data_IF_852492982836
#
_entry.id   IF_852492982836
#
_cell.length_a   1.000
_cell.length_b   1.000
_cell.length_c   1.000
_cell.angle_alpha   90.00
_cell.angle_beta   90.00
_cell.angle_gamma   90.00
#
_symmetry.space_group_name_H-M   'P 1'
#
loop_
_entity.id
_entity.type
_entity.pdbx_description
1 polymer ?
#
# COMPACT_ATOMS: atom_id res chain seq x y z
N UNK A 1 -8.11 22.29 0.84
CA UNK A 1 -7.69 20.63 1.10
C UNK A 1 -8.50 20.65 2.40
N UNK A 2 -9.80 19.54 2.27
CA UNK A 2 -10.04 18.82 3.33
C UNK A 2 -9.08 17.98 3.80
N UNK A 3 -9.16 18.05 5.11
CA UNK A 3 -8.26 17.48 6.28
C UNK A 3 -9.25 16.25 6.51
N UNK A 4 -8.80 14.88 6.25
CA UNK A 4 -9.44 13.66 6.28
C UNK A 4 -9.26 13.11 7.91
N UNK A 5 -8.09 13.21 8.68
CA UNK A 5 -7.84 12.94 9.93
C UNK A 5 -8.72 13.80 10.77
N UNK A 6 -9.42 15.30 10.20
CA UNK A 6 -9.99 15.95 11.04
C UNK A 6 -11.59 15.34 10.75
N UNK A 7 -12.02 14.97 9.64
CA UNK A 7 -13.26 14.23 9.26
C UNK A 7 -13.61 13.28 9.84
N UNK A 8 -12.80 12.18 10.05
CA UNK A 8 -12.61 11.05 10.83
C UNK A 8 -12.89 10.91 11.76
N UNK A 9 -12.29 12.10 12.86
CA UNK A 9 -12.23 12.14 14.20
C UNK A 9 -13.78 12.73 14.90
N UNK A 10 -14.89 12.62 13.74
CA UNK A 10 -16.07 12.87 14.06
C UNK A 10 -16.86 11.20 14.33
N UNK A 11 -16.76 10.83 15.27
CA UNK A 11 -17.09 9.53 15.65
C UNK A 11 -18.98 9.40 14.60
N UNK A 12 -19.34 10.60 14.32
CA UNK A 12 -20.64 10.46 13.83
C UNK A 12 -20.94 10.67 12.13
N UNK A 13 -19.97 11.33 12.05
CA UNK A 13 -19.10 10.57 10.01
C UNK A 13 -18.86 9.36 9.96
N UNK A 14 -19.38 8.70 8.71
CA UNK A 14 -19.29 7.40 8.11
C UNK A 14 -18.38 7.47 7.06
N UNK A 15 -17.91 6.46 6.75
CA UNK A 15 -16.95 6.59 5.23
C UNK A 15 -17.54 6.64 4.06
N UNK A 16 -18.58 6.74 4.02
CA UNK A 16 -19.36 7.21 2.78
C UNK A 16 -19.83 8.79 2.84
N UNK A 17 -20.38 9.39 4.03
CA UNK A 17 -19.93 10.84 4.15
C UNK A 17 -18.99 11.04 4.01
N UNK A 18 -17.78 11.11 4.24
CA UNK A 18 -16.34 11.35 4.29
C UNK A 18 -16.03 10.96 2.90
N UNK A 19 -16.28 9.73 2.25
CA UNK A 19 -15.83 9.96 0.62
C UNK A 19 -16.67 10.80 -0.01
N UNK A 20 -18.17 11.31 -0.09
CA UNK A 20 -18.98 12.16 -0.64
C UNK A 20 -18.20 13.39 -0.53
N UNK A 21 -17.49 13.84 0.50
CA UNK A 21 -17.52 15.14 0.49
C UNK A 21 -16.23 15.86 0.21
N UNK A 22 -15.21 13.94 0.27
CA UNK A 22 -13.85 14.44 -0.18
C UNK A 22 -13.68 14.40 -2.09
N UNK A 23 -14.86 13.43 -2.35
CA UNK A 23 -14.57 13.32 -3.73
C UNK A 23 -15.52 14.24 -4.99
N UNK A 24 -16.72 15.34 -3.84
CA UNK A 24 -17.27 16.09 -4.18
C UNK A 24 -17.04 17.31 -5.28
N UNK A 25 -15.22 17.80 -4.96
CA UNK A 25 -14.64 18.47 -5.57
C UNK A 25 -14.53 17.91 -7.25
N UNK A 26 -13.74 17.07 -7.44
CA UNK A 26 -13.66 15.78 -8.45
C UNK A 26 -15.11 15.99 -9.55
N UNK A 27 -15.63 14.89 -8.85
CA UNK A 27 -17.21 14.19 -8.86
C UNK A 27 -17.61 16.03 -10.32
N UNK A 28 -17.86 17.45 -9.06
CA UNK A 28 -18.23 18.19 -9.91
C UNK A 28 -17.52 19.24 -10.95
N UNK A 29 -16.40 19.17 -10.66
CA UNK A 29 -15.13 19.39 -12.10
C UNK A 29 -15.97 18.49 -13.13
N UNK A 30 -15.67 17.21 -13.01
CA UNK A 30 -16.17 16.33 -14.16
C UNK A 30 -17.44 16.44 -15.12
N UNK A 31 -18.24 16.92 -13.79
CA UNK A 31 -19.66 17.14 -14.41
C UNK A 31 -19.69 18.66 -15.31
N UNK A 32 -18.58 19.72 -14.43
CA UNK A 32 -18.82 20.80 -15.35
C UNK A 32 -18.05 20.80 -16.32
N UNK A 33 -17.68 19.70 -16.93
CA UNK A 33 -16.48 19.27 -17.95
C UNK A 33 -15.33 20.43 -17.99
N UNK A 34 -14.88 20.79 -16.75
CA UNK A 34 -13.62 21.07 -16.75
C UNK A 34 -12.58 20.81 -17.32
N UNK A 35 -11.86 22.05 -17.84
CA UNK A 35 -10.15 21.36 -18.31
C UNK A 35 -9.55 19.78 -17.59
N UNK A 36 -8.92 19.41 -18.29
CA UNK A 36 -7.99 18.46 -17.37
C UNK A 36 -7.13 19.20 -16.59
N UNK A 37 -6.25 20.01 -16.46
CA UNK A 37 -5.70 20.38 -15.56
C UNK A 37 -6.24 20.55 -14.45
N UNK A 38 -7.59 20.88 -14.34
CA UNK A 38 -8.28 21.11 -13.04
C UNK A 38 -8.67 20.16 -12.22
N UNK A 39 -9.08 19.15 -13.39
CA UNK A 39 -9.92 17.71 -12.97
C UNK A 39 -8.29 17.35 -12.50
N UNK A 40 -7.14 17.26 -12.65
CA UNK A 40 -6.23 16.52 -11.87
C UNK A 40 -5.87 17.13 -10.80
N UNK A 41 -5.45 18.30 -10.72
CA UNK A 41 -5.74 19.65 -9.65
C UNK A 41 -6.79 18.78 -8.41
N UNK A 42 -8.68 18.66 -8.59
CA UNK A 42 -8.56 18.08 -7.69
C UNK A 42 -9.08 16.32 -7.45
N UNK A 43 -8.29 15.90 -8.35
CA UNK A 43 -7.06 14.71 -7.94
C UNK A 43 -6.41 14.42 -7.02
N UNK A 44 -5.47 15.58 -7.31
CA UNK A 44 -4.39 15.96 -6.13
C UNK A 44 -4.73 16.25 -5.10
N UNK A 45 -5.51 16.91 -4.91
CA UNK A 45 -6.19 17.02 -3.19
C UNK A 45 -6.90 16.44 -2.70
N UNK A 46 -7.81 15.66 -3.60
CA UNK A 46 -8.56 14.07 -2.97
C UNK A 46 -7.58 13.10 -2.68
N UNK A 47 -6.28 12.66 -3.44
CA UNK A 47 -5.35 11.65 -3.51
C UNK A 47 -4.31 12.05 -2.09
N UNK A 48 -3.80 13.46 -2.01
CA UNK A 48 -3.38 13.89 -0.63
C UNK A 48 -4.03 13.92 0.16
N UNK A 49 -4.82 14.03 0.50
CA UNK A 49 -5.85 14.48 1.73
C UNK A 49 -5.85 12.90 2.23
N UNK A 50 -6.18 11.71 1.32
CA UNK A 50 -6.34 10.26 1.44
C UNK A 50 -5.22 9.64 2.41
N UNK A 51 -4.00 10.30 1.30
CA UNK A 51 -2.50 9.81 1.61
C UNK A 51 -1.82 9.86 3.23
N UNK A 52 -2.17 11.71 3.09
CA UNK A 52 -1.63 12.45 4.63
C UNK A 52 -1.98 11.76 5.67
N UNK A 53 -3.41 11.21 5.55
CA UNK A 53 -4.25 11.19 6.92
C UNK A 53 -3.90 9.50 7.10
N UNK A 54 -3.16 8.38 6.21
CA UNK A 54 -3.12 7.28 6.33
C UNK A 54 -1.57 7.62 6.94
N UNK A 55 -0.72 7.98 6.32
CA UNK A 55 0.77 8.00 6.79
C UNK A 55 0.30 8.79 8.45
N UNK A 56 -0.38 9.28 8.88
CA UNK A 56 -0.81 9.79 10.14
C UNK A 56 -1.09 8.97 11.02
N UNK A 57 -1.65 8.42 10.52
CA UNK A 57 -3.25 7.49 11.49
C UNK A 57 -2.25 6.05 11.33
N UNK A 58 -2.08 5.54 12.98
CA UNK A 58 -1.41 4.18 13.29
C UNK A 58 -1.85 3.15 12.61
N UNK A 59 -1.15 2.82 11.64
CA UNK A 59 -1.40 0.94 11.36
C UNK A 59 -2.87 0.25 11.25
N UNK A 60 -2.63 0.35 12.94
CA UNK A 60 -3.69 -0.79 13.73
C UNK A 60 -4.83 0.23 13.55
N UNK A 61 -4.62 1.14 13.04
CA UNK A 61 -6.24 2.33 13.85
C UNK A 61 -6.84 2.21 11.91
N UNK A 62 -6.32 2.46 11.08
CA UNK A 62 -6.85 2.46 9.64
C UNK A 62 -8.39 2.15 9.15
N UNK A 63 -8.89 1.22 9.58
CA UNK A 63 -9.88 0.77 9.18
C UNK A 63 -10.85 1.58 8.73
N UNK A 64 -10.86 2.47 9.11
CA UNK A 64 -12.23 3.73 8.63
C UNK A 64 -11.63 4.42 7.43
N UNK A 65 -10.58 4.89 6.99
CA UNK A 65 -9.50 5.43 6.39
C UNK A 65 -9.63 4.21 5.20
N UNK A 66 -9.57 2.90 4.90
CA UNK A 66 -9.35 2.26 3.79
C UNK A 66 -11.32 1.75 3.50
N UNK A 67 -11.89 2.04 3.94
CA UNK A 67 -13.56 1.95 4.29
C UNK A 67 -13.48 3.18 3.51
N UNK A 68 -13.00 4.23 3.57
CA UNK A 68 -13.31 5.31 3.07
C UNK A 68 -12.66 5.25 1.95
N UNK A 69 -11.56 5.04 1.30
CA UNK A 69 -11.00 4.61 -0.24
C UNK A 69 -11.90 3.96 -1.06
N UNK A 70 -12.10 2.63 -0.48
CA UNK A 70 -13.23 2.15 -0.65
C UNK A 70 -14.83 2.55 -1.31
N UNK A 71 -15.42 3.46 -0.01
CA UNK A 71 -16.41 4.24 -0.44
C UNK A 71 -16.50 5.01 -2.37
N UNK A 72 -14.79 5.76 -1.85
CA UNK A 72 -14.48 6.85 -2.79
C UNK A 72 -14.64 5.64 -3.97
N UNK A 73 -13.71 4.36 -4.11
CA UNK A 73 -13.70 4.02 -6.01
C UNK A 73 -15.41 3.66 -5.55
N UNK A 74 -16.23 3.23 -4.60
CA UNK A 74 -17.47 2.78 -4.92
C UNK A 74 -19.00 3.98 -5.28
N UNK A 75 -18.55 4.89 -5.15
CA UNK A 75 -19.70 6.04 -5.74
C UNK A 75 -20.02 5.77 -7.22
N UNK A 76 -21.19 5.73 -7.26
CA UNK A 76 -22.13 5.66 -8.47
C UNK A 76 -21.74 6.77 -9.75
N UNK A 77 -21.42 6.12 -10.46
CA UNK A 77 -21.28 7.23 -11.73
C UNK A 77 -22.56 8.02 -12.26
N UNK A 78 -23.00 8.66 -12.37
CA UNK A 78 -23.93 8.82 -12.99
C UNK A 78 -23.73 9.10 -14.60
N UNK A 79 -24.29 9.59 -15.87
CA UNK A 79 -24.07 8.91 -17.22
C UNK A 79 -23.16 10.48 -17.82
N UNK A 80 -22.90 11.34 -16.82
CA UNK A 80 -22.08 12.35 -16.75
C UNK A 80 -21.09 12.65 -15.93
N UNK A 81 -21.19 11.56 -15.10
CA UNK A 81 -19.64 11.08 -14.32
C UNK A 81 -19.04 10.33 -15.10
N UNK A 82 -19.98 9.13 -15.39
CA UNK A 82 -19.22 7.57 -16.35
C UNK A 82 -18.63 8.16 -17.39
N UNK A 83 -18.20 9.71 -17.77
CA UNK A 83 -17.22 10.07 -18.26
C UNK A 83 -15.86 9.65 -18.22
N UNK A 84 -15.44 8.84 -19.28
CA UNK A 84 -14.33 9.12 -19.19
C UNK A 84 -13.47 10.29 -18.68
N UNK A 85 -12.38 10.34 -17.90
CA UNK A 85 -11.68 11.78 -17.80
C UNK A 85 -10.01 11.24 -18.08
N UNK A 86 -9.50 12.79 -18.56
CA UNK A 86 -8.28 12.57 -19.70
C UNK A 86 -7.41 13.12 -18.45
N UNK A 87 -6.61 11.69 -18.21
CA UNK A 87 -5.25 12.01 -16.73
C UNK A 87 -4.23 11.87 -17.82
N UNK A 88 -3.32 12.72 -17.65
CA UNK A 88 -1.75 12.44 -18.17
C UNK A 88 -1.94 12.14 -19.65
N UNK A 89 -3.27 12.57 -20.31
CA UNK A 89 -3.38 11.99 -22.39
C UNK A 89 -4.17 10.65 -22.02
N UNK A 90 -4.00 10.16 -20.82
CA UNK A 90 -4.87 8.15 -21.10
C UNK A 90 -6.29 8.57 -20.75
N UNK A 91 -7.19 7.93 -21.39
CA UNK A 91 -8.81 8.17 -20.83
C UNK A 91 -8.53 7.43 -19.42
N UNK A 92 -9.16 7.36 -18.33
CA UNK A 92 -9.83 6.90 -16.90
C UNK A 92 -11.30 7.05 -16.77
N UNK A 93 -11.23 5.83 -16.26
CA UNK A 93 -12.74 5.86 -15.08
C UNK A 93 -12.12 6.10 -13.67
N UNK A 94 -13.72 6.76 -12.96
CA UNK A 94 -13.65 6.78 -11.78
C UNK A 94 -13.55 5.33 -10.91
N UNK A 95 -13.67 4.38 -11.17
CA UNK A 95 -13.53 3.25 -10.77
C UNK A 95 -11.83 2.52 -10.58
N UNK A 96 -11.15 3.08 -11.72
CA UNK A 96 -9.67 2.71 -11.60
C UNK A 96 -8.63 3.94 -10.58
N UNK A 97 -9.45 4.83 -10.00
CA UNK A 97 -8.89 5.57 -9.24
C UNK A 97 -7.49 6.45 -9.74
N UNK A 98 -7.98 7.36 -10.89
CA UNK A 98 -7.19 7.98 -11.87
C UNK A 98 -6.11 9.11 -10.63
N UNK A 99 -4.36 8.63 -10.96
CA UNK A 99 -3.49 9.22 -10.07
C UNK A 99 -3.31 8.54 -8.86
N UNK A 100 -4.28 8.00 -8.45
CA UNK A 100 -3.88 7.39 -7.05
C UNK A 100 -2.57 6.34 -7.20
N UNK A 101 -2.27 5.33 -7.97
CA UNK A 101 -1.07 4.87 -7.62
C UNK A 101 -0.02 5.58 -7.89
N UNK A 102 0.17 6.81 -8.64
CA UNK A 102 1.27 7.78 -9.07
C UNK A 102 1.20 8.36 -7.70
N UNK A 103 0.11 8.77 -7.23
CA UNK A 103 0.15 9.84 -5.45
C UNK A 103 0.83 8.90 -4.74
N UNK A 104 0.41 7.76 -4.55
CA UNK A 104 0.50 6.63 -3.58
C UNK A 104 2.01 6.07 -3.44
N UNK A 105 2.71 5.92 -4.37
CA UNK A 105 4.39 5.74 -4.87
C UNK A 105 4.68 7.10 -4.19
N UNK A 106 4.98 8.61 -4.71
CA UNK A 106 5.18 9.75 -3.78
C UNK A 106 4.98 9.65 -2.48
N UNK A 107 3.88 9.19 -2.52
CA UNK A 107 3.52 9.52 -0.50
C UNK A 107 4.39 8.28 0.13
N UNK A 108 4.76 6.71 -0.26
CA UNK A 108 5.71 6.41 0.07
C UNK A 108 6.86 6.33 0.08
N UNK A 109 7.59 7.28 -0.38
CA UNK A 109 8.83 8.18 -0.63
C UNK A 109 8.96 9.47 0.64
N UNK A 110 8.32 9.65 0.80
CA UNK A 110 7.56 10.74 1.73
C UNK A 110 7.91 10.46 2.92
N UNK A 111 7.30 9.68 2.95
CA UNK A 111 7.21 8.22 4.30
C UNK A 111 8.01 7.97 4.93
N UNK A 112 9.37 7.58 3.89
CA UNK A 112 10.41 7.04 4.53
C UNK A 112 11.04 7.63 4.43
N UNK A 113 10.98 8.85 4.28
CA UNK A 113 12.36 10.18 4.93
C UNK A 113 11.70 10.78 5.78
N UNK A 114 10.67 10.89 5.65
CA UNK A 114 9.66 11.52 6.97
C UNK A 114 9.81 10.76 8.72
N UNK A 115 9.61 9.47 8.95
CA UNK A 115 9.84 9.01 9.84
C UNK A 115 9.58 7.53 10.25
N UNK A 116 10.11 7.04 11.03
CA UNK A 116 9.90 5.58 11.09
C UNK A 116 8.31 5.20 10.91
N UNK A 117 7.26 5.65 11.79
CA UNK A 117 6.07 5.88 12.28
C UNK A 117 5.44 6.16 11.04
N UNK A 118 5.63 6.98 10.12
CA UNK A 118 4.96 7.19 8.63
C UNK A 118 5.34 6.42 8.02
N UNK A 119 6.41 6.06 7.79
CA UNK A 119 6.31 4.62 6.93
C UNK A 119 6.10 3.42 7.38
N UNK A 120 6.17 2.89 8.80
CA UNK A 120 5.18 1.99 8.88
C UNK A 120 3.53 1.91 8.76
N UNK A 121 3.08 3.43 8.79
CA UNK A 121 1.32 3.64 9.03
C UNK A 121 1.30 3.46 7.41
N UNK A 122 1.57 4.18 6.79
CA UNK A 122 1.52 4.19 4.67
C UNK A 122 1.68 2.65 3.93
N UNK A 123 2.54 1.89 4.93
CA UNK A 123 2.63 0.65 4.65
C UNK A 123 1.49 -0.14 4.85
N UNK A 124 1.28 -0.41 6.23
CA UNK A 124 -0.59 -0.69 6.66
C UNK A 124 -1.63 -0.16 6.34
N UNK A 125 -1.45 0.82 5.32
CA UNK A 125 -2.57 1.18 4.46
C UNK A 125 -2.38 0.91 3.34
N UNK A 126 -0.98 0.45 2.73
CA UNK A 126 -1.31 -0.30 1.19
C UNK A 126 -1.93 -1.65 1.57
N UNK A 127 -0.88 -2.45 2.46
CA UNK A 127 -1.18 -3.87 2.54
C UNK A 127 -2.71 -4.04 3.01
N UNK A 128 -3.50 -3.24 3.98
CA UNK A 128 -5.11 -2.94 4.07
C UNK A 128 -5.76 -2.53 2.85
N UNK A 129 -5.52 -1.76 1.64
CA UNK A 129 -6.28 -1.32 0.61
C UNK A 129 -5.92 -2.52 -0.18
N UNK A 130 -4.69 -3.55 -0.62
CA UNK A 130 -4.56 -4.16 -1.08
C UNK A 130 -5.17 -5.54 -0.47
N UNK A 131 -5.64 -6.04 0.19
CA UNK A 131 -5.96 -7.00 0.86
C UNK A 131 -7.86 -6.78 0.63
N UNK A 132 -8.22 -5.50 0.83
CA UNK A 132 -9.36 -5.32 0.55
C UNK A 132 -9.62 -5.41 -1.02
N UNK A 133 -8.61 -5.34 -2.00
CA UNK A 133 -8.71 -5.31 -2.84
C UNK A 133 -9.65 -3.70 -3.32
N UNK A 134 -9.35 -3.11 -3.56
CA UNK A 134 -9.58 -1.76 -3.69
C UNK A 134 -8.75 -0.70 -4.52
N UNK A 135 -7.26 -1.08 -4.40
CA UNK A 135 -6.60 -1.18 -5.04
C UNK A 135 -5.46 -2.43 -5.52
N UNK A 136 -4.48 -2.53 -5.87
CA UNK A 136 -3.25 -3.59 -6.21
C UNK A 136 -1.69 -3.01 -6.06
N UNK A 137 -1.43 -2.89 -4.80
CA UNK A 137 -0.52 -1.94 -4.14
C UNK A 137 0.70 -3.17 -3.81
N UNK A 138 0.57 -4.55 -4.35
CA UNK A 138 1.66 -5.43 -3.75
C UNK A 138 2.91 -5.47 -4.45
N UNK A 139 2.93 -4.41 -6.02
CA UNK A 139 4.72 -4.21 -5.59
C UNK A 139 5.36 -3.34 -4.56
N UNK A 140 4.71 -2.16 -3.95
CA UNK A 140 5.50 -1.74 -2.93
C UNK A 140 5.68 -3.26 -1.83
N UNK A 141 4.56 -4.03 -1.55
CA UNK A 141 4.95 -5.06 -0.72
C UNK A 141 6.67 -5.82 -1.11
N UNK A 142 6.60 -5.64 -2.37
CA UNK A 142 8.26 -6.38 -3.52
C UNK A 142 9.13 -5.40 -2.70
N UNK A 143 9.08 -4.26 -2.84
CA UNK A 143 9.84 -3.08 -2.26
C UNK A 143 10.36 -3.30 -1.40
N UNK A 144 9.49 -3.23 -0.34
CA UNK A 144 10.09 -3.03 1.26
C UNK A 144 10.25 -4.57 1.82
N UNK A 145 9.66 -5.17 1.91
CA UNK A 145 10.26 -6.86 1.91
C UNK A 145 11.29 -6.97 1.27
N UNK A 146 12.03 -6.48 0.03
CA UNK A 146 12.75 -6.65 -0.62
C UNK A 146 14.16 -5.89 0.41
N UNK A 147 13.79 -5.42 0.46
CA UNK A 147 14.69 -3.78 1.53
C UNK A 147 15.00 -4.74 2.76
N UNK A 148 14.25 -5.62 3.41
CA UNK A 148 13.97 -5.89 4.62
C UNK A 148 14.39 -7.51 4.97
N UNK A 149 13.87 -8.16 3.66
CA UNK A 149 14.67 -9.70 4.05
C UNK A 149 15.10 -10.61 2.75
N UNK A 150 15.58 -9.61 1.95
CA UNK A 150 16.11 -10.17 0.78
C UNK A 150 17.25 -9.58 0.53
N UNK A 151 17.56 -8.20 0.92
CA UNK A 151 18.98 -7.50 0.75
C UNK A 151 19.95 -7.85 1.98
N UNK A 152 19.69 -7.79 2.84
CA UNK A 152 20.51 -8.40 4.09
C UNK A 152 21.08 -9.75 3.64
N UNK A 153 22.14 -10.46 4.00
CA UNK A 153 22.55 -11.42 3.78
C UNK A 153 22.11 -12.50 5.02
N UNK A 154 21.48 -13.72 4.83
CA UNK A 154 20.89 -14.48 6.03
C UNK A 154 21.33 -14.50 7.18
N UNK A 155 22.60 -14.53 7.42
CA UNK A 155 23.28 -14.73 8.95
C UNK A 155 23.34 -12.89 9.61
N UNK A 156 23.16 -12.09 8.46
CA UNK A 156 23.13 -10.81 9.11
C UNK A 156 21.42 -10.18 8.95
N UNK A 157 20.42 -10.61 8.68
CA UNK A 157 19.06 -10.54 8.92
C UNK A 157 18.45 -9.88 10.34
N UNK A 158 19.08 -9.85 11.46
CA UNK A 158 19.00 -9.31 12.56
C UNK A 158 19.99 -7.90 12.75
N UNK A 159 20.65 -7.63 11.39
CA UNK A 159 20.84 -6.35 11.99
C UNK A 159 19.76 -5.50 10.66
N UNK A 160 18.68 -6.13 9.91
CA UNK A 160 18.07 -5.31 9.33
C UNK A 160 17.74 -3.90 10.62
N UNK A 161 17.29 -2.77 9.66
CA UNK A 161 16.24 -1.43 10.79
C UNK A 161 15.29 -1.79 11.01
N UNK A 162 15.31 -1.24 12.47
CA UNK A 162 13.76 -1.28 12.65
C UNK A 162 12.64 -1.16 12.32
N UNK A 163 12.81 0.24 11.36
CA UNK A 163 11.84 0.53 10.71
C UNK A 163 11.42 -0.07 9.33
N UNK A 164 12.39 -0.99 8.96
CA UNK A 164 12.29 -2.03 7.72
C UNK A 164 11.50 -2.95 8.29
N UNK A 165 11.86 -3.98 9.33
CA UNK A 165 11.22 -4.80 10.03
C UNK A 165 9.88 -4.77 10.42
N UNK A 166 9.07 -3.48 10.96
CA UNK A 166 7.82 -3.11 11.25
C UNK A 166 7.42 -2.96 9.70
N UNK A 167 8.05 -2.10 9.35
CA UNK A 167 7.11 -1.95 7.63
C UNK A 167 6.74 -3.10 6.87
N UNK A 168 7.95 -4.15 6.68
CA UNK A 168 7.47 -5.61 6.18
C UNK A 168 6.48 -6.51 6.87
N UNK A 169 6.48 -6.75 8.32
CA UNK A 169 5.60 -6.98 9.17
C UNK A 169 4.38 -6.55 8.88
N UNK A 170 4.16 -5.10 8.63
CA UNK A 170 2.70 -4.96 8.43
C UNK A 170 2.10 -5.27 7.10
N UNK A 171 2.65 -5.52 5.87
CA UNK A 171 2.23 -5.97 4.85
C UNK A 171 1.63 -7.63 4.95
N UNK A 172 2.36 -8.37 6.09
CA UNK A 172 1.86 -9.85 6.04
C UNK A 172 1.17 -9.95 7.25
N UNK A 173 0.95 -8.71 8.37
CA UNK A 173 -0.09 -8.85 9.32
C UNK A 173 -1.23 -8.34 8.87
N UNK A 174 -1.63 -7.38 7.55
CA UNK A 174 -2.50 -6.99 7.25
C UNK A 174 -3.04 -7.92 5.79
N UNK A 175 -2.10 -8.23 5.22
CA UNK A 175 -2.19 -8.59 3.53
C UNK A 175 -1.66 -9.97 3.18
N UNK A 176 -1.29 -10.87 4.08
CA UNK A 176 -1.01 -12.09 4.13
C UNK A 176 -1.75 -13.31 2.91
N UNK A 177 -3.01 -13.17 3.39
CA UNK A 177 -3.75 -13.90 2.62
C UNK A 177 -3.46 -13.37 0.50
N UNK A 178 -4.06 -12.18 0.67
CA UNK A 178 -3.22 -11.99 -0.64
C UNK A 178 -2.11 -11.67 -1.05
N UNK A 179 -0.98 -11.85 -0.50
CA UNK A 179 -0.14 -11.95 -1.14
C UNK A 179 0.61 -13.37 -1.39
N UNK A 180 0.08 -14.15 -0.12
CA UNK A 180 0.05 -15.86 -0.45
C UNK A 180 -0.82 -15.93 -1.87
N UNK A 181 -2.13 -15.54 -1.92
CA UNK A 181 -2.57 -16.10 -3.44
C UNK A 181 -1.79 -15.26 -4.83
N UNK A 182 -0.93 -14.10 -4.32
CA UNK A 182 -0.44 -13.76 -5.44
C UNK A 182 0.98 -15.09 -5.50
N UNK A 183 1.71 -15.43 -4.58
CA UNK A 183 2.97 -16.69 -4.96
C UNK A 183 2.34 -17.53 -5.26
N UNK A 184 1.19 -17.83 -5.03
CA UNK A 184 0.60 -19.42 -5.64
C UNK A 184 0.24 -19.02 -6.98
N UNK A 185 -0.37 -17.74 -7.43
CA UNK A 185 -0.59 -17.15 -8.58
C UNK A 185 0.40 -17.63 -9.88
N UNK A 186 1.70 -17.11 -9.33
CA UNK A 186 2.87 -16.67 -9.77
C UNK A 186 3.22 -15.41 -10.44
N UNK A 187 2.00 -14.42 -9.35
CA UNK A 187 2.09 -12.98 -10.42
C UNK A 187 2.93 -11.97 -10.81
N UNK A 188 3.50 -12.07 -12.06
CA UNK A 188 4.58 -11.30 -12.66
C UNK A 188 4.54 -9.72 -12.51
N UNK A 189 5.54 -8.82 -12.73
CA UNK A 189 5.73 -7.33 -12.78
C UNK A 189 6.43 -7.13 -14.05
N UNK A 190 6.40 -6.18 -15.23
CA UNK A 190 7.18 -6.01 -16.24
C UNK A 190 8.58 -5.27 -15.60
N UNK A 191 9.75 -5.50 -16.55
CA UNK A 191 10.86 -4.94 -15.89
C UNK A 191 11.45 -5.80 -14.81
N UNK A 192 12.30 -4.73 -14.63
CA UNK A 192 13.30 -5.15 -12.78
C UNK A 192 12.57 -4.69 -12.16
N UNK A 193 11.61 -4.18 -11.84
CA UNK A 193 11.05 -3.14 -11.17
C UNK A 193 10.60 -4.16 -9.37
N UNK A 194 10.35 -5.62 -9.90
CA UNK A 194 10.07 -6.45 -9.18
C UNK A 194 11.02 -7.63 -8.91
N UNK A 195 12.58 -7.21 -9.25
CA UNK A 195 13.66 -8.12 -9.27
C UNK A 195 13.96 -8.75 -7.67
N UNK A 196 14.58 -9.92 -7.62
CA UNK A 196 15.57 -10.27 -6.11
C UNK A 196 15.87 -9.62 -5.62
N UNK A 197 16.42 -9.22 -4.01
CA UNK A 197 16.75 -8.50 -3.13
C UNK A 197 18.50 -9.09 -3.52
N UNK A 198 19.17 -8.25 -3.06
CA UNK A 198 21.01 -8.37 -2.99
C UNK A 198 21.63 -9.48 -2.45
N UNK A 199 21.05 -10.30 -1.69
CA UNK A 199 21.76 -11.52 -1.13
C UNK A 199 21.30 -13.09 -1.91
N UNK A 200 20.41 -12.43 -2.55
CA UNK A 200 19.40 -13.65 -3.39
C UNK A 200 20.10 -13.47 -5.57
N UNK A 201 21.50 -13.72 -5.42
CA UNK A 201 21.96 -13.47 -6.45
C UNK A 201 21.92 -14.65 -7.41
N UNK A 202 21.79 -16.07 -6.83
CA UNK A 202 20.96 -17.06 -7.75
C UNK A 202 19.68 -16.90 -8.52
N UNK A 203 18.62 -16.22 -7.64
CA UNK A 203 18.00 -15.46 -8.29
C UNK A 203 17.70 -14.94 -9.35
N UNK A 204 18.72 -13.53 -9.39
CA UNK A 204 18.65 -12.58 -9.53
C UNK A 204 18.02 -12.79 -11.30
N UNK A 205 18.78 -13.58 -12.31
CA UNK A 205 18.33 -13.81 -13.93
C UNK A 205 17.05 -15.08 -13.94
N UNK A 206 16.50 -15.36 -12.98
CA UNK A 206 15.79 -16.88 -12.80
C UNK A 206 14.51 -16.53 -13.36
N UNK A 207 13.72 -17.14 -14.13
CA UNK A 207 12.54 -16.91 -15.06
C UNK A 207 11.38 -17.31 -13.42
N UNK A 208 10.39 -15.83 -13.70
CA UNK A 208 9.57 -16.27 -12.42
C UNK A 208 9.75 -15.23 -11.00
N UNK A 209 11.43 -14.72 -10.64
CA UNK A 209 11.07 -14.17 -9.96
C UNK A 209 11.55 -12.49 -10.65
N UNK A 210 10.35 -12.00 -11.09
CA UNK A 210 9.86 -10.75 -11.33
C UNK A 210 8.77 -10.39 -10.67
N UNK A 211 8.59 -10.90 -9.63
CA UNK A 211 7.10 -11.02 -8.80
C UNK A 211 7.41 -11.82 -7.62
N UNK A 212 6.02 -12.46 -7.29
CA UNK A 212 5.76 -12.97 -6.29
C UNK A 212 5.88 -14.49 -7.06
N UNK A 213 6.31 -15.33 -6.33
CA UNK A 213 6.38 -17.03 -6.53
C UNK A 213 6.62 -17.71 -4.66
N UNK A 214 6.13 -18.71 -5.16
CA UNK A 214 6.20 -19.65 -3.78
C UNK A 214 7.92 -19.72 -2.96
N UNK A 215 8.73 -19.85 -4.23
CA UNK A 215 10.32 -20.05 -3.59
C UNK A 215 10.65 -18.49 -2.56
N UNK A 216 10.22 -17.55 -3.53
CA UNK A 216 10.59 -15.98 -2.77
C UNK A 216 9.56 -15.74 -1.54
N UNK A 217 8.54 -16.45 -1.30
CA UNK A 217 7.37 -16.83 -0.40
C UNK A 217 8.06 -17.49 0.66
N UNK A 218 8.93 -18.82 0.73
CA UNK A 218 9.25 -19.50 1.44
C UNK A 218 10.55 -18.56 1.95
N UNK A 219 11.28 -17.80 1.53
CA UNK A 219 12.48 -17.12 1.73
C UNK A 219 12.07 -15.78 2.82
N UNK A 220 11.11 -15.46 2.60
CA UNK A 220 10.34 -14.47 3.53
C UNK A 220 9.95 -15.08 5.15
N UNK A 221 9.33 -16.17 4.52
CA UNK A 221 8.66 -16.99 5.81
C UNK A 221 9.89 -17.41 6.60
N UNK A 222 11.28 -18.25 6.13
CA UNK A 222 12.62 -18.33 7.00
C UNK A 222 13.08 -17.13 7.41
N UNK A 223 13.34 -16.19 6.65
CA UNK A 223 13.59 -14.93 7.43
C UNK A 223 12.79 -14.40 8.36
N UNK A 224 11.56 -14.27 8.47
CA UNK A 224 10.72 -14.17 9.93
C UNK A 224 10.53 -15.04 10.62
N UNK A 225 11.10 -16.18 10.49
CA UNK A 225 10.70 -17.23 11.14
C UNK A 225 12.68 -17.11 12.31
N UNK A 226 13.51 -16.76 11.15
CA UNK A 226 14.91 -16.46 12.07
C UNK A 226 14.98 -15.37 13.02
N UNK A 227 14.14 -14.12 12.44
CA UNK A 227 13.48 -12.60 12.98
C UNK A 227 13.00 -12.88 14.57
N UNK A 228 11.86 -14.05 14.50
CA UNK A 228 11.55 -14.34 15.95
C UNK A 228 12.41 -14.69 16.83
N UNK A 229 13.22 -15.52 16.78
CA UNK A 229 14.43 -16.16 17.69
C UNK A 229 15.48 -14.86 17.75
N UNK A 230 15.79 -13.94 16.83
CA UNK A 230 16.71 -13.08 16.75
C UNK A 230 16.69 -11.94 18.32
N UNK A 231 17.77 -11.10 18.76
CA UNK A 231 17.70 -10.19 19.55
C UNK A 231 17.48 -9.26 18.91
N UNK A 232 16.08 -8.15 18.46
CA UNK A 232 15.73 -7.37 17.87
C UNK A 232 15.17 -6.20 18.91
N UNK A 233 14.78 -5.41 18.22
CA UNK A 233 14.19 -4.26 19.41
C UNK A 233 12.90 -4.71 20.05
N UNK A 234 12.33 -4.95 21.38
CA UNK A 234 10.65 -5.27 21.47
C UNK A 234 9.33 -5.31 20.93
N UNK A 235 9.08 -3.79 20.36
CA UNK A 235 8.53 -3.28 19.20
C UNK A 235 8.47 -3.84 18.22
N UNK A 236 9.43 -4.22 17.60
CA UNK A 236 10.02 -4.83 16.31
C UNK A 236 9.49 -6.26 16.39
N UNK A 237 10.05 -7.04 17.44
CA UNK A 237 9.88 -8.30 17.72
C UNK A 237 8.13 -8.73 17.88
N UNK A 238 7.25 -7.97 18.27
CA UNK A 238 6.07 -7.87 18.63
C UNK A 238 5.55 -7.81 16.88
N UNK A 239 5.37 -7.32 16.39
CA UNK A 239 5.18 -7.16 15.38
C UNK A 239 5.87 -8.39 14.05
N UNK A 240 7.09 -8.69 14.29
CA UNK A 240 7.86 -10.12 13.51
C UNK A 240 7.12 -11.02 13.86
N UNK A 241 6.44 -11.82 15.15
CA UNK A 241 6.06 -12.33 15.55
C UNK A 241 4.46 -12.46 15.50
N UNK A 242 3.79 -11.54 14.78
CA UNK A 242 2.35 -11.49 14.57
C UNK A 242 2.51 -11.57 13.23
N UNK A 243 3.54 -11.58 12.12
CA UNK A 243 3.42 -11.33 10.86
C UNK A 243 3.92 -12.61 10.55
N UNK A 244 5.08 -13.18 11.67
CA UNK A 244 5.10 -14.53 10.95
C UNK A 244 4.14 -15.71 11.74
N UNK A 245 2.95 -15.22 12.58
CA UNK A 245 1.85 -16.12 13.07
C UNK A 245 0.91 -16.10 11.64
N UNK A 246 0.85 -15.12 10.82
CA UNK A 246 0.29 -14.33 9.93
C UNK A 246 0.44 -15.48 8.52
N UNK A 247 2.04 -15.19 8.38
CA UNK A 247 2.27 -16.16 7.54
C UNK A 247 2.39 -17.72 7.28
N UNK A 248 2.09 -18.86 8.71
CA UNK A 248 2.24 -19.81 8.72
C UNK A 248 0.41 -20.37 8.45
N UNK A 249 -0.65 -19.54 8.25
CA UNK A 249 -1.93 -19.73 8.62
C UNK A 249 -2.19 -19.83 7.07
N UNK A 250 -1.83 -19.40 6.04
CA UNK A 250 -2.48 -19.12 4.71
C UNK A 250 -1.08 -20.08 3.26
#
# INVERSE_FOLDING_TARGET
MTDLTKLLSDSAMSAQQAAEKLAGPCLEAIKKNEDASKIEGEFDGLWSSVLSAAEQTPHDKQGKLVETLHAIKSIPQSAETAKKVVVWGEEKRWDELPMFGGKAREQLDIAQEKSDEAFVNINGFFARATAAGVDDLSLFAIWTLREALEDPAADKISETSPKLLKASSVWFIYAADALAKASKDGKQFDGKVAKPGASLTEFKDEAGWRGFNNDRWKVWQDRFSTLKEADIPQDSKSLVSQASDSLTKV
#
